data_IF_203014818886
#
_entry.id   IF_203014818886
#
_cell.length_a   1.000
_cell.length_b   1.000
_cell.length_c   1.000
_cell.angle_alpha   90.00
_cell.angle_beta   90.00
_cell.angle_gamma   90.00
#
_symmetry.space_group_name_H-M   'P 1'
#
loop_
_entity.id
_entity.type
_entity.pdbx_description
1 polymer ?
#
# COMPACT_ATOMS: atom_id res chain seq x y z
N UNK A 1 -23.61 29.02 31.19
CA UNK A 1 -24.24 29.75 30.29
C UNK A 1 -22.91 29.92 29.19
N UNK A 2 -22.17 28.32 29.23
CA UNK A 2 -22.55 27.17 28.29
C UNK A 2 -22.36 27.18 26.79
N UNK A 3 -21.75 26.81 26.45
CA UNK A 3 -21.19 26.49 24.84
C UNK A 3 -19.41 25.54 24.52
N UNK A 4 -19.22 24.54 25.53
CA UNK A 4 -18.71 23.34 25.20
C UNK A 4 -18.98 22.82 23.93
N UNK A 5 -17.60 23.30 23.12
CA UNK A 5 -17.55 22.05 22.14
C UNK A 5 -16.85 21.18 22.19
N UNK A 6 -16.73 20.21 23.16
CA UNK A 6 -15.76 18.83 23.49
C UNK A 6 -15.14 18.17 21.84
N UNK A 7 -14.05 18.82 21.44
CA UNK A 7 -13.38 17.56 20.84
C UNK A 7 -12.34 17.05 21.46
N UNK A 8 -13.09 15.54 21.92
CA UNK A 8 -12.52 15.07 23.10
C UNK A 8 -11.28 14.32 22.52
N UNK A 9 -10.27 14.30 23.07
CA UNK A 9 -8.82 13.39 22.65
C UNK A 9 -8.75 12.29 21.78
N UNK A 10 -8.49 12.19 20.66
CA UNK A 10 -7.94 11.58 20.40
C UNK A 10 -6.65 11.48 20.77
N UNK A 11 -6.08 10.84 21.63
CA UNK A 11 -5.01 10.40 22.46
C UNK A 11 -3.66 10.28 21.21
N UNK A 12 -2.66 10.70 21.75
CA UNK A 12 -1.47 10.72 21.39
C UNK A 12 -1.26 9.29 20.92
N UNK A 13 -1.79 8.30 20.04
CA UNK A 13 -1.31 7.06 19.63
C UNK A 13 0.08 7.62 18.41
N UNK A 14 0.81 7.60 19.04
CA UNK A 14 2.06 8.04 18.41
C UNK A 14 2.05 6.84 17.33
N UNK A 15 2.24 7.69 16.24
CA UNK A 15 2.43 7.31 14.49
C UNK A 15 3.75 5.66 14.93
N UNK A 16 4.74 5.68 15.80
CA UNK A 16 5.17 4.72 15.80
C UNK A 16 4.97 3.38 16.55
N UNK A 17 3.91 3.60 17.86
CA UNK A 17 3.30 2.38 18.12
C UNK A 17 2.29 2.02 17.19
N UNK A 18 1.80 2.82 16.18
CA UNK A 18 0.77 1.95 15.15
C UNK A 18 1.59 1.35 14.29
N UNK A 19 2.94 1.86 13.70
CA UNK A 19 3.70 1.24 12.77
C UNK A 19 4.65 0.16 13.82
N UNK A 20 4.87 0.04 14.96
CA UNK A 20 4.98 -1.12 15.92
C UNK A 20 4.54 -2.07 15.53
N UNK A 21 2.83 -2.24 15.92
CA UNK A 21 2.37 -3.21 15.84
C UNK A 21 2.46 -3.78 14.13
N UNK A 22 2.58 -2.79 13.35
CA UNK A 22 2.83 -4.09 11.88
C UNK A 22 4.05 -4.02 11.77
N UNK A 23 4.92 -4.29 12.84
CA UNK A 23 6.38 -5.25 13.29
C UNK A 23 6.33 -5.99 14.38
N UNK A 24 4.69 -6.21 14.81
CA UNK A 24 4.55 -7.48 15.70
C UNK A 24 5.16 -8.86 15.20
N UNK A 25 5.66 -9.43 16.04
CA UNK A 25 5.99 -11.35 16.01
C UNK A 25 4.75 -12.12 15.71
N UNK A 26 3.20 -11.45 16.18
CA UNK A 26 2.47 -11.90 16.17
C UNK A 26 1.86 -11.74 15.06
N UNK A 27 1.40 -12.73 14.12
CA UNK A 27 0.62 -12.63 13.01
C UNK A 27 -0.63 -11.78 13.06
N UNK A 28 -1.57 -12.31 14.09
CA UNK A 28 -2.75 -11.77 14.28
C UNK A 28 -2.80 -10.42 14.78
N UNK A 29 -1.66 -9.98 15.33
CA UNK A 29 -1.44 -8.40 15.82
C UNK A 29 -0.94 -8.02 14.39
N UNK A 30 -0.43 -8.33 13.49
CA UNK A 30 0.39 -7.91 12.33
C UNK A 30 -1.56 -7.50 11.46
N UNK A 31 -2.16 -8.54 11.29
CA UNK A 31 -3.58 -8.42 10.28
C UNK A 31 -4.30 -7.40 10.86
N UNK A 32 -4.49 -7.11 11.99
CA UNK A 32 -5.19 -6.03 12.71
C UNK A 32 -4.81 -5.04 12.25
N UNK A 33 -3.37 -4.94 12.57
CA UNK A 33 -2.80 -3.70 12.23
C UNK A 33 -2.87 -3.49 10.53
N UNK A 34 -2.53 -4.15 9.74
CA UNK A 34 -2.49 -4.20 8.32
C UNK A 34 -4.34 -3.31 8.28
N UNK A 35 -5.27 -3.73 8.42
CA UNK A 35 -6.48 -3.84 8.25
C UNK A 35 -6.98 -2.59 8.62
N UNK A 36 -6.27 -1.91 9.56
CA UNK A 36 -6.02 -0.46 9.96
C UNK A 36 -5.65 0.61 9.05
N UNK A 37 -4.54 0.20 7.98
CA UNK A 37 -3.97 0.86 7.33
C UNK A 37 -4.53 2.48 6.96
N UNK A 38 -5.79 2.16 6.41
CA UNK A 38 -6.45 3.68 5.96
C UNK A 38 -6.60 4.48 7.04
N UNK A 39 -7.00 4.19 8.35
CA UNK A 39 -7.05 4.64 9.53
C UNK A 39 -5.65 5.37 9.81
N UNK A 40 -4.39 4.45 9.64
CA UNK A 40 -3.16 5.25 10.25
C UNK A 40 -3.15 6.16 9.05
N UNK A 41 -3.14 6.05 7.52
CA UNK A 41 -3.07 6.83 6.36
C UNK A 41 -3.86 7.89 7.05
N UNK A 42 -4.82 8.27 7.25
CA UNK A 42 -5.67 9.28 7.91
C UNK A 42 -5.17 10.15 8.45
N UNK A 43 -4.35 9.39 9.35
CA UNK A 43 -3.83 10.24 10.58
C UNK A 43 -3.54 10.63 10.58
N UNK A 44 -2.05 10.43 9.59
CA UNK A 44 -0.61 11.01 9.35
C UNK A 44 -0.58 12.05 8.52
N UNK A 45 -2.10 11.91 7.65
CA UNK A 45 -1.91 12.98 6.31
C UNK A 45 -0.99 12.63 5.26
N UNK A 46 -1.56 13.33 4.17
CA UNK A 46 -1.26 12.86 2.91
C UNK A 46 0.75 13.20 2.43
N UNK A 47 1.54 13.82 3.11
CA UNK A 47 3.15 14.06 3.15
C UNK A 47 3.30 12.39 4.00
N UNK A 48 3.07 12.71 4.72
CA UNK A 48 3.64 11.51 5.93
C UNK A 48 3.32 10.16 5.39
N UNK A 49 1.98 9.95 4.57
CA UNK A 49 1.57 8.75 4.66
C UNK A 49 2.81 7.99 3.48
N UNK A 50 3.10 9.47 2.35
CA UNK A 50 4.12 9.22 0.75
C UNK A 50 5.53 8.70 1.60
N UNK A 51 5.75 9.20 2.27
CA UNK A 51 7.44 9.88 2.97
C UNK A 51 7.69 8.76 4.04
N UNK A 52 6.52 8.36 4.69
CA UNK A 52 7.31 7.38 5.78
C UNK A 52 6.53 6.09 5.47
N UNK A 53 4.81 5.73 5.77
CA UNK A 53 3.91 4.44 5.41
C UNK A 53 4.61 3.90 4.39
N UNK A 54 4.42 4.30 3.23
CA UNK A 54 4.59 4.06 1.88
C UNK A 54 6.29 3.29 1.56
N UNK A 55 7.37 4.04 2.06
CA UNK A 55 8.60 3.63 1.88
C UNK A 55 8.51 2.12 3.19
N UNK A 56 7.83 2.30 4.35
CA UNK A 56 7.54 1.31 5.38
C UNK A 56 7.15 -0.09 4.95
N UNK A 57 5.85 0.04 4.04
CA UNK A 57 5.11 -0.93 3.29
C UNK A 57 6.17 -1.33 2.35
N UNK A 58 7.19 -0.75 1.44
CA UNK A 58 7.77 -1.47 0.25
C UNK A 58 9.00 -2.07 0.61
N UNK A 59 9.53 -1.57 1.95
CA UNK A 59 10.84 -2.35 2.70
C UNK A 59 10.82 -3.29 3.90
N UNK A 60 9.09 -3.75 3.82
CA UNK A 60 8.79 -4.74 4.68
C UNK A 60 9.57 -6.38 3.90
N UNK A 61 9.95 -6.95 4.79
CA UNK A 61 10.58 -8.71 4.37
C UNK A 61 9.47 -9.48 5.19
N UNK A 62 8.02 -9.34 4.73
CA UNK A 62 6.72 -10.53 5.84
C UNK A 62 7.30 -11.93 4.63
N UNK A 63 7.19 -12.66 5.44
CA UNK A 63 7.60 -14.46 5.00
C UNK A 63 5.73 -15.02 5.36
N UNK A 64 4.81 -14.37 5.74
CA UNK A 64 3.55 -14.82 6.18
C UNK A 64 2.51 -14.52 4.83
N UNK A 65 1.65 -15.25 3.85
CA UNK A 65 1.27 -14.92 2.90
C UNK A 65 0.25 -14.18 3.45
N UNK A 66 -0.82 -14.66 4.24
CA UNK A 66 -1.96 -13.79 4.79
C UNK A 66 -1.47 -11.90 5.25
N UNK A 67 -0.69 -12.00 5.44
CA UNK A 67 0.25 -10.69 5.79
C UNK A 67 0.03 -10.31 4.83
N UNK A 68 0.74 -10.79 3.36
CA UNK A 68 0.98 -10.28 2.41
C UNK A 68 -0.40 -9.87 1.51
N UNK A 69 -0.94 -10.88 1.58
CA UNK A 69 -2.38 -10.89 0.91
C UNK A 69 -3.12 -9.72 1.23
N UNK A 70 -2.97 -9.60 2.55
CA UNK A 70 -4.03 -8.86 3.26
C UNK A 70 -3.54 -7.01 3.09
N UNK A 71 -2.01 -6.60 3.31
CA UNK A 71 -1.16 -5.65 2.22
C UNK A 71 -1.69 -5.32 1.07
N UNK A 72 -1.45 -6.26 -0.05
CA UNK A 72 -2.30 -6.20 -1.17
C UNK A 72 -3.62 -5.43 -1.63
N UNK A 73 -4.47 -6.18 -0.36
CA UNK A 73 -5.62 -5.58 -0.64
C UNK A 73 -5.78 -3.82 -0.08
N UNK A 74 -5.01 -3.67 1.09
CA UNK A 74 -5.07 -2.31 2.02
C UNK A 74 -5.14 -1.16 0.74
N UNK A 75 -3.68 -1.39 0.22
CA UNK A 75 -3.26 -0.36 -0.52
C UNK A 75 -4.06 -0.12 -1.33
N UNK A 76 -5.14 -0.36 -1.83
CA UNK A 76 -6.48 0.20 -2.66
C UNK A 76 -6.50 1.16 -1.56
N UNK A 77 -6.57 1.05 -0.53
CA UNK A 77 -7.27 2.01 0.56
C UNK A 77 -6.41 3.63 0.67
N UNK A 78 -5.24 3.55 0.05
CA UNK A 78 -4.23 4.22 0.20
C UNK A 78 -4.54 5.22 -0.94
N UNK A 79 -4.99 5.38 -1.79
CA UNK A 79 -5.72 6.09 -2.87
C UNK A 79 -5.80 7.53 -2.71
N UNK A 80 -6.91 7.37 -1.89
CA UNK A 80 -7.73 8.84 -1.30
C UNK A 80 -6.65 9.35 -0.01
N UNK A 81 -5.84 8.30 0.52
CA UNK A 81 -4.60 9.01 1.54
C UNK A 81 -3.22 9.49 0.96
N UNK A 82 -2.75 9.40 -0.45
CA UNK A 82 -1.72 9.69 -0.77
C UNK A 82 -2.01 11.38 -0.98
N UNK A 83 -3.19 11.71 -1.56
CA UNK A 83 -3.03 13.85 -1.21
C UNK A 83 -3.40 13.75 -2.82
N UNK A 84 -3.97 13.02 -3.81
CA UNK A 84 -4.57 12.95 -5.36
C UNK A 84 -3.99 12.30 -6.20
N UNK A 85 -4.64 12.58 -7.19
CA UNK A 85 -3.50 12.16 -8.70
C UNK A 85 -2.10 12.05 -8.92
N UNK A 86 -1.62 13.05 -8.53
CA UNK A 86 -0.24 13.52 -8.72
C UNK A 86 0.31 12.43 -8.02
N UNK A 87 0.28 12.02 -6.72
CA UNK A 87 0.49 11.55 -6.32
C UNK A 87 0.48 9.91 -5.98
N UNK A 88 -0.64 9.72 -6.52
CA UNK A 88 -0.97 8.48 -6.18
C UNK A 88 -0.10 7.23 -6.63
N UNK A 89 1.13 7.27 -7.84
CA UNK A 89 2.18 6.66 -8.29
C UNK A 89 3.24 5.91 -7.30
N UNK A 90 2.76 6.57 -6.05
CA UNK A 90 4.37 6.31 -5.17
C UNK A 90 3.43 5.00 -4.34
N UNK A 91 2.07 4.55 -4.73
CA UNK A 91 1.71 3.02 -3.86
C UNK A 91 1.95 1.97 -4.71
N UNK A 92 2.74 2.05 -6.17
CA UNK A 92 3.91 1.40 -7.25
C UNK A 92 4.20 0.47 -6.65
N UNK A 93 4.92 1.28 -5.57
CA UNK A 93 6.92 0.62 -4.94
C UNK A 93 6.28 -0.35 -4.41
N UNK A 94 5.14 -0.38 -3.27
CA UNK A 94 5.10 -1.71 -2.54
C UNK A 94 4.31 -2.89 -3.20
N UNK A 95 3.24 -2.67 -4.08
CA UNK A 95 3.08 -3.27 -5.23
C UNK A 95 3.87 -3.90 -5.97
N UNK A 96 5.12 -3.15 -6.71
CA UNK A 96 5.59 -4.41 -7.15
C UNK A 96 6.98 -5.28 -6.95
N UNK A 97 6.79 -5.00 -5.50
CA UNK A 97 7.28 -6.07 -4.42
C UNK A 97 6.51 -7.46 -4.31
N UNK A 98 4.96 -6.78 -3.99
CA UNK A 98 4.23 -7.97 -4.02
C UNK A 98 3.70 -8.53 -5.12
N UNK A 99 3.80 -7.87 -6.31
CA UNK A 99 3.18 -8.51 -7.54
C UNK A 99 4.87 -9.42 -8.20
N UNK A 100 5.68 -10.00 -7.04
CA UNK A 100 6.74 -10.57 -7.90
C UNK A 100 7.21 -11.83 -6.84
N UNK A 101 6.49 -11.95 -5.72
CA UNK A 101 6.23 -12.99 -4.78
C UNK A 101 6.06 -14.52 -5.33
N UNK A 102 6.12 -15.69 -4.43
CA UNK A 102 5.82 -16.68 -5.03
C UNK A 102 4.58 -17.21 -5.26
N UNK A 103 3.86 -16.80 -3.66
CA UNK A 103 1.99 -16.97 -3.09
C UNK A 103 1.28 -16.59 -4.60
N UNK A 104 0.69 -17.11 -5.51
CA UNK A 104 -0.14 -16.76 -6.36
C UNK A 104 -1.30 -16.18 -6.10
N UNK A 105 -2.12 -15.93 -4.98
CA UNK A 105 -2.76 -15.55 -4.60
C UNK A 105 -2.89 -13.89 -4.34
N UNK A 106 -1.85 -13.63 -3.34
CA UNK A 106 -0.98 -12.54 -3.19
C UNK A 106 -0.59 -11.55 -4.35
N UNK A 107 0.27 -12.40 -5.72
CA UNK A 107 0.15 -11.97 -6.75
C UNK A 107 -0.75 -11.62 -7.60
N UNK A 108 -2.05 -12.22 -7.63
CA UNK A 108 -3.26 -12.09 -8.36
C UNK A 108 -3.73 -10.94 -7.89
N UNK A 109 -4.32 -10.64 -6.03
CA UNK A 109 -4.30 -9.59 -5.85
C UNK A 109 -3.61 -8.07 -5.43
N UNK A 110 -2.71 -8.32 -5.76
CA UNK A 110 -1.22 -7.09 -6.16
C UNK A 110 -1.85 -6.90 -7.42
N UNK A 111 -1.78 -7.61 -8.45
CA UNK A 111 -1.99 -7.15 -9.91
C UNK A 111 -3.68 -6.46 -9.85
N UNK A 112 -4.10 -6.89 -9.36
CA UNK A 112 -5.51 -6.22 -9.19
C UNK A 112 -5.84 -4.75 -8.32
N UNK A 113 -4.70 -4.68 -7.63
CA UNK A 113 -4.45 -3.39 -7.09
C UNK A 113 -3.85 -2.17 -7.60
N UNK A 114 -3.38 -2.40 -8.33
CA UNK A 114 -2.17 -2.06 -9.13
C UNK A 114 -3.36 -1.50 -10.25
N UNK A 115 -3.87 -2.45 -10.90
CA UNK A 115 -5.12 -1.90 -11.87
C UNK A 115 -5.92 -0.60 -11.29
N UNK A 116 -6.70 -0.99 -10.07
CA UNK A 116 -6.97 0.67 -9.22
C UNK A 116 -6.34 1.55 -9.13
N UNK A 117 -4.94 1.47 -8.70
CA UNK A 117 -4.25 2.47 -8.66
C UNK A 117 -3.83 3.24 -10.13
N UNK A 118 -3.33 2.57 -10.99
CA UNK A 118 -3.62 2.91 -12.40
C UNK A 118 -4.79 3.65 -12.97
N UNK A 119 -5.91 3.04 -12.45
CA UNK A 119 -7.44 3.77 -12.82
C UNK A 119 -7.67 5.15 -12.20
N UNK A 120 -6.52 5.18 -10.95
CA UNK A 120 -6.70 6.53 -10.37
C UNK A 120 -5.64 7.75 -10.95
N UNK A 121 -5.01 7.51 -11.66
CA UNK A 121 -3.86 8.27 -12.12
C UNK A 121 -4.13 9.19 -13.57
N UNK A 122 -3.68 10.16 -13.65
CA UNK A 122 -4.06 11.05 -14.99
C UNK A 122 -3.19 9.89 -15.71
N UNK A 123 -3.44 10.52 -17.28
CA UNK A 123 -3.08 10.01 -18.88
C UNK A 123 -1.19 9.66 -19.10
N UNK A 124 -1.12 11.44 -18.28
CA UNK A 124 0.39 11.31 -18.10
C UNK A 124 1.27 10.81 -17.00
N UNK A 125 0.36 10.39 -16.20
CA UNK A 125 1.31 9.67 -14.79
C UNK A 125 0.95 8.10 -15.01
N UNK A 126 0.23 7.59 -15.70
CA UNK A 126 0.77 5.78 -16.55
C UNK A 126 1.59 6.08 -17.89
N UNK A 127 1.81 7.13 -18.27
CA UNK A 127 2.86 6.62 -19.18
C UNK A 127 4.56 6.99 -18.49
N UNK A 128 4.42 7.99 -17.50
CA UNK A 128 5.37 8.21 -16.57
C UNK A 128 5.96 7.12 -15.57
N UNK A 129 5.01 6.41 -14.88
CA UNK A 129 5.30 5.31 -14.15
C UNK A 129 4.52 4.09 -14.31
N UNK A 130 3.42 3.59 -14.63
CA UNK A 130 2.29 2.83 -15.12
C UNK A 130 3.55 2.02 -15.75
N UNK A 131 3.32 2.30 -17.10
CA UNK A 131 4.08 1.73 -18.40
C UNK A 131 5.98 1.37 -18.01
N UNK A 132 6.39 2.11 -17.68
CA UNK A 132 7.48 1.69 -16.89
C UNK A 132 7.30 0.43 -15.59
N UNK A 133 6.67 0.47 -15.00
CA UNK A 133 6.30 -0.73 -13.99
C UNK A 133 6.06 -1.95 -14.60
N UNK A 134 4.98 -1.81 -15.91
CA UNK A 134 4.83 -3.01 -16.64
C UNK A 134 5.84 -3.55 -17.28
N UNK A 135 6.81 -2.93 -17.82
CA UNK A 135 8.27 -3.05 -18.64
C UNK A 135 9.27 -3.68 -17.66
N UNK A 136 9.37 -3.18 -16.47
CA UNK A 136 10.15 -3.89 -15.54
C UNK A 136 9.87 -5.15 -15.38
N UNK A 137 8.47 -4.86 -14.93
CA UNK A 137 7.73 -7.05 -14.33
C UNK A 137 7.84 -7.42 -15.94
N UNK A 138 7.98 -7.21 -17.05
CA UNK A 138 8.04 -8.37 -18.50
C UNK A 138 9.29 -8.53 -18.92
N UNK A 139 10.12 -7.84 -18.54
CA UNK A 139 11.64 -7.93 -18.52
C UNK A 139 12.75 -8.83 -17.48
N UNK A 140 11.93 -9.10 -16.09
CA UNK A 140 12.34 -9.70 -14.88
C UNK A 140 12.77 -10.81 -14.84
N UNK A 141 13.95 -11.30 -14.44
CA UNK A 141 14.50 -12.29 -13.96
C UNK A 141 13.54 -13.31 -13.65
N UNK A 142 12.91 -13.37 -12.76
CA UNK A 142 11.96 -13.85 -12.34
C UNK A 142 10.55 -14.35 -13.22
N UNK A 143 10.38 -15.37 -13.03
CA UNK A 143 9.17 -15.85 -14.02
C UNK A 143 7.61 -15.34 -13.50
N UNK A 144 7.88 -15.17 -12.18
CA UNK A 144 6.64 -14.82 -11.74
C UNK A 144 6.27 -13.10 -11.86
N UNK A 145 7.43 -12.66 -12.14
CA UNK A 145 7.26 -11.07 -12.40
C UNK A 145 6.70 -11.06 -13.88
N UNK A 146 6.90 -12.19 -14.75
CA UNK A 146 6.69 -11.89 -16.48
C UNK A 146 5.12 -12.36 -16.03
N UNK A 147 4.54 -13.61 -15.51
CA UNK A 147 3.11 -13.91 -15.63
C UNK A 147 2.41 -12.96 -14.93
N UNK A 148 2.97 -12.34 -14.11
CA UNK A 148 1.77 -11.27 -13.66
C UNK A 148 1.67 -10.23 -14.47
N UNK A 149 3.07 -9.43 -15.09
CA UNK A 149 3.10 -8.53 -16.19
C UNK A 149 1.62 -8.76 -17.50
N UNK A 150 1.68 -9.99 -17.87
CA UNK A 150 -0.09 -9.96 -18.44
C UNK A 150 -1.06 -9.74 -17.98
N UNK A 151 -1.28 -9.54 -16.43
CA UNK A 151 -2.57 -8.70 -15.58
C UNK A 151 -2.88 -7.63 -15.76
N UNK A 152 -1.46 -6.73 -16.24
CA UNK A 152 -1.68 -5.52 -16.21
C UNK A 152 -1.72 -4.95 -17.88
N UNK A 153 -1.47 -5.22 -18.75
CA UNK A 153 -1.70 -4.87 -20.45
C UNK A 153 -3.69 -4.62 -19.90
#
# INVERSE_FOLDING_TARGET
NDGASMTAAAGDISIGALIDDLKSEDVELRLKSISKLSTIAKALGPVRTREELVPFLTERDDEEDECLLAIAGELESLIGAVGGEEFVHVILAPLETLITVEETVVRAKAVQTACKVGEAMSASGIGKYFVPLIERLARGDWFTARVSACGLF
#
